data_IF_641815103595
#
_entry.id   IF_641815103595
#
_cell.length_a   1.000
_cell.length_b   1.000
_cell.length_c   1.000
_cell.angle_alpha   90.00
_cell.angle_beta   90.00
_cell.angle_gamma   90.00
#
_symmetry.space_group_name_H-M   'P 1'
#
loop_
_entity.id
_entity.type
_entity.pdbx_description
1 polymer ?
#
# COMPACT_ATOMS: atom_id res chain seq x y z
N UNK A 1 29.54 -12.09 39.71
CA UNK A 1 28.63 -13.05 39.51
C UNK A 1 27.29 -13.34 40.21
N UNK A 2 27.40 -12.83 41.76
CA UNK A 2 26.21 -13.08 42.15
C UNK A 2 25.42 -12.50 41.70
N UNK A 3 25.36 -10.82 41.42
CA UNK A 3 24.34 -9.56 40.77
C UNK A 3 23.46 -10.12 39.98
N UNK A 4 24.32 -11.02 38.77
CA UNK A 4 23.45 -11.39 37.40
C UNK A 4 22.78 -12.35 37.94
N UNK A 5 22.69 -13.34 39.03
CA UNK A 5 21.74 -14.38 39.79
C UNK A 5 20.97 -14.09 40.04
N UNK A 6 20.67 -13.21 40.71
CA UNK A 6 19.51 -12.04 41.46
C UNK A 6 18.91 -11.40 40.51
N UNK A 7 19.11 -11.24 39.33
CA UNK A 7 18.10 -10.34 38.34
C UNK A 7 17.81 -11.10 37.20
N UNK A 8 18.67 -12.57 36.74
CA UNK A 8 17.42 -13.47 36.50
C UNK A 8 16.74 -14.34 37.65
N UNK A 9 16.79 -14.51 38.44
CA UNK A 9 15.66 -14.55 39.94
C UNK A 9 14.29 -13.72 39.48
N UNK A 10 14.84 -12.43 39.37
CA UNK A 10 13.48 -11.36 39.58
C UNK A 10 12.62 -11.26 38.11
N UNK A 11 13.21 -11.97 37.00
CA UNK A 11 12.84 -11.84 35.62
C UNK A 11 11.95 -12.74 35.46
N UNK A 12 12.63 -14.31 36.15
CA UNK A 12 11.38 -15.51 35.98
C UNK A 12 10.51 -15.27 36.96
N UNK A 13 10.32 -14.77 37.85
CA UNK A 13 9.17 -14.77 39.07
C UNK A 13 8.23 -13.47 38.24
N UNK A 14 8.13 -12.39 37.69
CA UNK A 14 7.56 -11.56 36.88
C UNK A 14 7.33 -11.94 35.60
N UNK A 15 7.49 -13.26 34.90
CA UNK A 15 7.20 -13.78 33.96
C UNK A 15 6.22 -14.59 34.16
N UNK A 16 6.64 -15.41 35.11
CA UNK A 16 5.23 -16.00 35.64
C UNK A 16 4.66 -16.04 36.50
N UNK A 17 4.31 -14.96 36.82
CA UNK A 17 3.02 -14.20 37.40
C UNK A 17 2.33 -13.41 36.49
N UNK A 18 2.87 -13.27 35.38
CA UNK A 18 2.35 -12.76 33.97
C UNK A 18 1.58 -13.64 32.98
N UNK A 19 1.76 -14.56 33.55
CA UNK A 19 1.82 -15.86 32.58
C UNK A 19 0.36 -16.71 33.49
N UNK A 20 0.37 -16.65 34.59
CA UNK A 20 -0.70 -17.01 35.33
C UNK A 20 -1.90 -16.32 35.76
N UNK A 21 -1.77 -14.64 35.60
CA UNK A 21 -2.63 -13.96 35.45
C UNK A 21 -3.65 -13.85 33.72
N UNK A 22 -2.67 -14.29 33.05
CA UNK A 22 -3.22 -14.58 31.89
C UNK A 22 -3.81 -16.26 31.53
N UNK A 23 -3.63 -17.22 32.04
CA UNK A 23 -4.06 -18.08 32.40
C UNK A 23 -5.44 -18.36 33.05
N UNK A 24 -5.29 -17.37 34.26
CA UNK A 24 -6.80 -16.87 34.88
C UNK A 24 -7.92 -16.29 34.37
N UNK A 25 -7.45 -15.16 33.28
CA UNK A 25 -8.50 -14.34 32.65
C UNK A 25 -8.62 -14.81 31.70
N UNK A 26 -8.33 -15.83 30.54
CA UNK A 26 -8.77 -17.04 29.96
C UNK A 26 -9.79 -18.00 30.47
N UNK A 27 -9.44 -18.53 31.81
CA UNK A 27 -10.11 -19.56 32.45
C UNK A 27 -12.01 -19.00 32.55
N UNK A 28 -11.69 -17.81 33.77
CA UNK A 28 -13.13 -17.24 34.47
C UNK A 28 -13.69 -16.69 32.74
N UNK A 29 -13.14 -15.87 31.63
CA UNK A 29 -13.70 -15.78 30.48
C UNK A 29 -14.63 -17.10 29.62
N UNK A 30 -13.89 -17.86 29.73
CA UNK A 30 -14.83 -19.25 28.94
C UNK A 30 -15.28 -19.69 29.74
N UNK A 31 -15.43 -19.80 31.43
CA UNK A 31 -16.45 -19.78 32.46
C UNK A 31 -17.69 -19.34 32.17
N UNK A 32 -17.75 -17.74 31.91
CA UNK A 32 -18.83 -16.91 31.42
C UNK A 32 -18.98 -17.04 29.99
N UNK A 33 -18.81 -17.48 29.12
CA UNK A 33 -18.90 -17.49 28.02
C UNK A 33 -20.15 -19.42 28.05
N UNK A 34 -19.21 -20.25 28.63
CA UNK A 34 -20.20 -21.33 28.82
C UNK A 34 -21.32 -21.45 29.43
N UNK A 35 -21.19 -20.41 30.43
CA UNK A 35 -22.34 -20.32 31.51
C UNK A 35 -23.73 -19.42 30.82
N UNK A 36 -23.41 -18.54 30.18
CA UNK A 36 -23.80 -17.69 29.27
C UNK A 36 -24.82 -18.87 27.92
N UNK A 37 -23.78 -19.58 27.33
CA UNK A 37 -24.15 -20.40 26.53
C UNK A 37 -25.49 -21.79 27.19
N UNK A 38 -25.06 -22.14 28.38
CA UNK A 38 -26.01 -22.72 29.16
C UNK A 38 -27.30 -22.38 29.44
N UNK A 39 -27.53 -21.20 30.00
CA UNK A 39 -28.50 -20.41 30.02
C UNK A 39 -29.38 -20.01 28.50
N UNK A 40 -28.93 -19.92 27.53
CA UNK A 40 -29.23 -19.69 26.25
C UNK A 40 -30.10 -21.17 25.93
N UNK A 41 -29.21 -22.35 26.04
CA UNK A 41 -29.62 -23.80 25.50
C UNK A 41 -30.99 -23.79 26.65
N UNK A 42 -31.03 -23.12 28.03
CA UNK A 42 -32.02 -23.67 28.94
C UNK A 42 -33.45 -22.95 28.53
N UNK A 43 -33.07 -21.81 27.97
CA UNK A 43 -34.22 -20.70 27.79
C UNK A 43 -34.49 -21.28 26.09
N UNK A 44 -33.65 -22.25 25.60
CA UNK A 44 -34.34 -22.60 24.19
C UNK A 44 -35.08 -23.85 24.41
N UNK A 45 -34.78 -24.47 25.56
CA UNK A 45 -35.66 -26.06 26.01
C UNK A 45 -36.66 -25.66 26.36
N UNK A 46 -36.68 -24.31 27.30
CA UNK A 46 -38.26 -23.69 28.23
C UNK A 46 -39.12 -23.02 26.68
N UNK A 47 -38.00 -22.50 25.28
CA UNK A 47 -39.12 -21.87 24.61
C UNK A 47 -39.92 -23.64 23.54
N UNK A 48 -38.96 -23.92 23.41
CA UNK A 48 -39.14 -25.94 22.92
C UNK A 48 -40.86 -26.15 24.01
N UNK A 49 -40.74 -26.34 25.07
CA UNK A 49 -41.39 -27.14 25.79
C UNK A 49 -42.99 -26.29 25.75
N UNK A 50 -42.51 -24.97 25.93
CA UNK A 50 -44.22 -23.94 25.49
C UNK A 50 -44.33 -24.14 24.19
N UNK A 51 -43.83 -24.27 23.38
CA UNK A 51 -44.04 -24.67 21.96
C UNK A 51 -45.04 -25.88 21.88
N UNK A 52 -44.01 -27.02 22.39
CA UNK A 52 -45.05 -28.52 22.09
C UNK A 52 -46.23 -28.20 23.11
N UNK A 53 -46.14 -27.45 24.59
CA UNK A 53 -47.79 -27.39 24.97
C UNK A 53 -48.87 -26.99 24.75
N UNK A 54 -48.37 -25.95 23.52
CA UNK A 54 -49.79 -25.28 22.53
C UNK A 54 -49.94 -26.14 21.60
N UNK A 55 -51.30 -26.69 21.87
CA UNK A 55 -51.83 -27.91 20.85
C UNK A 55 -52.32 -26.74 19.36
N UNK A 56 -51.46 -25.71 19.13
CA UNK A 56 -51.86 -25.38 17.25
C UNK A 56 -51.36 -25.71 16.70
N UNK A 57 -51.85 -26.17 15.45
CA UNK A 57 -50.88 -26.83 14.45
C UNK A 57 -49.77 -25.31 14.23
N UNK A 58 -48.55 -26.12 14.14
CA UNK A 58 -47.29 -25.38 13.68
C UNK A 58 -47.60 -25.55 12.33
N UNK A 59 -47.77 -24.48 11.66
CA UNK A 59 -47.42 -24.77 10.25
C UNK A 59 -45.89 -24.92 10.01
N UNK A 60 -45.67 -25.89 9.45
CA UNK A 60 -44.29 -26.39 9.96
C UNK A 60 -43.81 -26.17 8.20
N UNK A 61 -44.33 -25.79 7.11
CA UNK A 61 -44.29 -25.25 6.08
C UNK A 61 -43.99 -23.53 6.10
N UNK A 62 -44.50 -23.04 6.81
CA UNK A 62 -44.34 -21.37 7.54
C UNK A 62 -42.56 -21.46 7.91
N UNK A 63 -42.68 -22.03 8.96
CA UNK A 63 -41.05 -22.43 9.75
C UNK A 63 -39.76 -22.50 8.69
N UNK A 64 -40.19 -23.60 7.96
CA UNK A 64 -38.96 -24.47 6.88
C UNK A 64 -38.89 -23.16 5.93
N UNK A 65 -39.88 -22.60 5.05
CA UNK A 65 -39.57 -21.40 4.14
C UNK A 65 -38.93 -19.79 5.17
N UNK A 66 -39.39 -19.80 6.34
CA UNK A 66 -38.62 -19.22 7.34
C UNK A 66 -37.11 -18.99 7.72
N UNK A 67 -36.83 -20.56 7.99
CA UNK A 67 -35.33 -21.26 7.95
C UNK A 67 -34.88 -20.90 6.54
N UNK A 68 -35.32 -21.26 5.65
CA UNK A 68 -34.75 -21.03 4.22
C UNK A 68 -34.28 -19.67 3.25
N UNK A 69 -35.60 -19.02 4.09
CA UNK A 69 -34.80 -16.84 3.73
C UNK A 69 -33.98 -16.72 4.41
N UNK A 70 -33.61 -17.23 6.22
CA UNK A 70 -33.14 -16.95 6.78
C UNK A 70 -31.21 -17.60 6.15
N UNK A 71 -31.28 -18.77 6.00
CA UNK A 71 -29.84 -19.59 5.13
C UNK A 71 -29.72 -18.59 4.17
N UNK A 72 -30.67 -18.23 3.12
CA UNK A 72 -30.33 -17.41 1.67
C UNK A 72 -30.22 -16.24 2.10
N UNK A 73 -30.49 -15.33 3.21
CA UNK A 73 -29.82 -14.14 3.46
C UNK A 73 -28.48 -14.25 4.14
N UNK A 74 -28.36 -15.47 4.81
CA UNK A 74 -26.90 -15.54 5.29
C UNK A 74 -25.61 -15.81 4.08
N UNK A 75 -26.22 -16.73 3.50
CA UNK A 75 -25.43 -17.15 1.98
C UNK A 75 -25.27 -16.00 1.27
N UNK A 76 -26.68 -15.29 1.23
CA UNK A 76 -26.12 -13.77 0.42
C UNK A 76 -25.24 -12.60 1.00
N UNK A 77 -24.72 -12.57 2.34
CA UNK A 77 -24.24 -11.59 3.35
C UNK A 77 -22.75 -12.21 3.07
N UNK A 78 -22.56 -13.48 3.00
CA UNK A 78 -20.86 -14.21 2.74
C UNK A 78 -20.61 -14.33 0.90
N UNK A 79 -20.65 -13.16 0.79
CA UNK A 79 -19.70 -13.02 -0.53
C UNK A 79 -18.25 -13.38 -0.46
N UNK A 80 -17.48 -14.23 -0.76
CA UNK A 80 -16.05 -14.91 -0.51
C UNK A 80 -15.32 -13.36 -0.75
N UNK A 81 -15.30 -12.65 0.33
CA UNK A 81 -13.84 -11.74 0.02
C UNK A 81 -12.62 -11.84 -0.68
N UNK A 82 -12.64 -10.98 -1.85
CA UNK A 82 -11.51 -11.21 -2.59
C UNK A 82 -9.92 -10.64 -1.94
N UNK A 83 -9.17 -11.98 -1.21
CA UNK A 83 -8.47 -11.55 -0.67
C UNK A 83 -6.92 -11.71 -2.02
N UNK A 84 -6.35 -10.99 -2.02
CA UNK A 84 -5.05 -10.81 -3.54
C UNK A 84 -4.08 -11.48 -3.34
N UNK A 85 -3.11 -12.45 -3.98
CA UNK A 85 -2.24 -12.64 -3.28
C UNK A 85 -1.02 -11.50 -3.61
N UNK A 86 -0.06 -11.77 -3.36
CA UNK A 86 0.95 -10.64 -2.62
C UNK A 86 2.01 -10.78 -3.97
N UNK A 87 2.21 -12.31 -4.40
CA UNK A 87 3.06 -12.52 -5.38
C UNK A 87 2.59 -12.64 -6.93
N UNK A 88 1.32 -12.31 -6.87
CA UNK A 88 0.62 -11.78 -7.97
C UNK A 88 0.23 -10.45 -8.43
N UNK A 89 0.18 -9.36 -7.27
CA UNK A 89 0.54 -8.07 -7.28
C UNK A 89 1.74 -7.74 -7.52
N UNK A 90 2.53 -8.31 -6.81
CA UNK A 90 3.92 -7.84 -7.06
C UNK A 90 4.50 -8.32 -8.53
N UNK A 91 4.29 -9.26 -9.24
CA UNK A 91 4.41 -9.35 -10.52
C UNK A 91 3.34 -8.68 -11.83
N UNK A 92 2.04 -8.28 -11.46
CA UNK A 92 1.45 -7.64 -11.91
C UNK A 92 1.93 -6.17 -12.34
N UNK A 93 2.40 -5.56 -10.55
CA UNK A 93 3.04 -4.18 -10.55
C UNK A 93 4.50 -4.32 -10.89
N UNK A 94 4.96 -4.99 -11.44
CA UNK A 94 6.64 -5.06 -11.95
C UNK A 94 6.59 -4.88 -13.57
N UNK A 95 5.77 -5.76 -14.01
CA UNK A 95 5.05 -5.84 -15.47
C UNK A 95 4.22 -4.39 -16.30
N UNK A 96 3.57 -3.90 -15.46
CA UNK A 96 2.55 -3.03 -15.71
C UNK A 96 2.56 -2.09 -14.35
N UNK A 97 3.50 -0.80 -14.45
CA UNK A 97 3.39 0.19 -13.42
C UNK A 97 2.01 0.69 -13.32
N UNK A 98 1.53 0.25 -11.80
CA UNK A 98 -0.09 0.54 -11.30
C UNK A 98 -1.00 -0.63 -11.82
N UNK A 99 -0.18 -1.63 -11.74
CA UNK A 99 -0.67 -3.16 -11.97
C UNK A 99 -1.52 -3.93 -11.24
N UNK A 100 -0.26 -3.56 -9.91
CA UNK A 100 -0.65 -4.05 -8.66
C UNK A 100 -1.49 -3.20 -7.83
N UNK A 101 -2.08 -2.40 -8.02
CA UNK A 101 -2.83 -1.65 -7.48
C UNK A 101 -4.50 -1.63 -7.94
N UNK A 102 -4.32 -2.05 -9.44
CA UNK A 102 -5.49 -2.57 -10.25
C UNK A 102 -5.85 -4.10 -9.52
N UNK A 103 -5.12 -4.70 -9.42
CA UNK A 103 -5.29 -6.50 -9.01
C UNK A 103 -5.69 -6.23 -7.80
N UNK A 104 -5.01 -5.26 -6.91
CA UNK A 104 -5.65 -4.82 -5.20
C UNK A 104 -6.82 -4.08 -5.03
N UNK A 105 -7.28 -4.06 -6.44
CA UNK A 105 -8.80 -3.16 -6.07
C UNK A 105 -8.89 -1.55 -5.79
N UNK A 106 -7.62 -1.23 -5.45
CA UNK A 106 -6.97 0.06 -5.14
C UNK A 106 -6.86 0.86 -5.79
N UNK A 107 -7.73 1.26 -6.69
CA UNK A 107 -8.18 2.30 -7.87
C UNK A 107 -7.96 3.51 -7.90
N UNK A 108 -8.12 4.12 -6.53
CA UNK A 108 -8.02 5.90 -5.76
C UNK A 108 -6.51 5.51 -5.38
N UNK A 109 -5.31 5.22 -5.92
CA UNK A 109 -4.05 5.01 -5.63
C UNK A 109 -3.44 5.17 -7.44
N UNK A 110 -4.25 4.93 -8.00
CA UNK A 110 -3.73 4.71 -10.04
C UNK A 110 -3.48 6.52 -10.33
N UNK A 111 -4.31 7.38 -9.58
CA UNK A 111 -3.73 8.69 -10.27
C UNK A 111 -2.44 9.06 -9.69
N UNK A 112 -2.25 8.89 -8.06
CA UNK A 112 -1.05 9.18 -7.35
C UNK A 112 0.49 8.89 -8.59
N UNK A 113 0.20 7.50 -8.89
CA UNK A 113 1.26 6.34 -9.11
C UNK A 113 1.48 7.36 -11.01
N UNK A 114 0.26 7.33 -11.45
CA UNK A 114 0.55 7.59 -12.66
C UNK A 114 0.57 8.96 -12.43
N UNK A 115 0.94 9.87 -11.88
CA UNK A 115 1.11 11.39 -11.48
C UNK A 115 2.45 11.53 -11.48
N UNK A 116 2.90 10.58 -10.25
CA UNK A 116 4.51 10.97 -10.56
C UNK A 116 5.37 10.55 -11.00
N UNK A 117 4.71 9.52 -12.37
CA UNK A 117 5.47 8.76 -13.29
C UNK A 117 5.44 10.25 -14.35
N UNK A 118 3.97 10.99 -14.76
CA UNK A 118 4.42 11.55 -15.76
C UNK A 118 4.77 13.14 -15.43
N UNK A 119 5.15 13.23 -13.51
CA UNK A 119 6.29 14.35 -13.56
C UNK A 119 7.38 14.06 -13.55
N UNK A 120 7.70 12.62 -13.05
CA UNK A 120 9.46 12.15 -13.55
C UNK A 120 9.72 12.41 -15.11
N UNK A 121 8.73 11.97 -15.92
CA UNK A 121 8.90 11.91 -17.26
C UNK A 121 9.09 13.18 -17.68
N UNK A 122 8.04 14.46 -17.23
CA UNK A 122 8.09 15.52 -18.11
C UNK A 122 9.69 16.35 -17.60
N UNK A 123 10.07 16.29 -16.14
CA UNK A 123 11.44 16.67 -15.63
C UNK A 123 12.57 16.23 -16.62
N UNK A 124 12.02 14.70 -16.89
CA UNK A 124 13.75 14.49 -17.25
C UNK A 124 13.47 14.86 -19.40
N UNK A 125 12.39 14.59 -19.61
CA UNK A 125 12.68 15.21 -21.07
C UNK A 125 12.73 16.61 -21.07
N UNK A 126 12.04 17.38 -20.11
CA UNK A 126 12.67 18.80 -19.66
C UNK A 126 14.05 18.93 -19.39
N UNK A 127 14.15 18.51 -18.52
CA UNK A 127 16.04 18.86 -18.23
C UNK A 127 16.70 17.96 -19.65
N UNK A 128 16.67 16.86 -20.27
CA UNK A 128 17.11 16.10 -21.46
C UNK A 128 17.50 17.40 -22.45
N UNK A 129 16.33 17.66 -22.79
CA UNK A 129 15.92 19.29 -23.87
C UNK A 129 17.16 20.17 -23.39
N UNK A 130 17.08 20.96 -22.46
CA UNK A 130 17.47 21.76 -21.96
C UNK A 130 19.07 21.16 -22.24
N UNK A 131 19.60 20.37 -21.61
CA UNK A 131 20.95 19.63 -21.90
C UNK A 131 21.70 19.79 -22.80
N UNK A 132 20.69 19.33 -24.21
CA UNK A 132 21.21 19.24 -25.39
C UNK A 132 21.27 20.73 -25.77
N UNK A 133 20.38 21.41 -25.84
CA UNK A 133 20.12 23.09 -26.06
C UNK A 133 21.38 23.66 -26.04
N UNK A 134 22.27 23.54 -24.58
CA UNK A 134 23.09 24.06 -23.81
C UNK A 134 24.15 23.30 -24.00
N UNK A 135 24.24 21.92 -24.36
CA UNK A 135 25.51 21.25 -25.36
C UNK A 135 25.61 22.02 -26.82
N UNK A 136 24.76 21.78 -26.92
CA UNK A 136 24.85 22.50 -28.44
C UNK A 136 25.47 23.95 -27.99
N UNK A 137 24.91 24.72 -27.76
CA UNK A 137 25.37 26.43 -27.72
C UNK A 137 26.73 26.21 -26.84
N UNK A 138 27.26 25.39 -26.09
CA UNK A 138 28.33 25.58 -25.64
C UNK A 138 29.32 24.94 -26.60
N UNK A 139 29.19 24.34 -27.42
CA UNK A 139 30.00 23.68 -28.54
C UNK A 139 30.01 24.75 -29.61
N UNK A 140 29.43 25.89 -30.17
CA UNK A 140 28.81 26.33 -31.53
C UNK A 140 29.60 27.66 -30.56
N UNK A 141 29.97 27.85 -29.41
CA UNK A 141 30.53 28.89 -28.59
C UNK A 141 32.06 28.60 -28.98
N UNK A 142 32.65 27.39 -29.02
CA UNK A 142 34.03 26.57 -28.89
C UNK A 142 34.58 25.95 -30.11
N UNK A 143 33.29 26.41 -31.26
CA UNK A 143 33.76 26.09 -32.72
C UNK A 143 34.41 26.84 -33.57
N UNK A 144 34.29 28.62 -33.18
CA UNK A 144 34.79 29.74 -34.23
C UNK A 144 34.30 29.76 -35.12
N UNK A 145 33.19 28.52 -35.82
CA UNK A 145 32.14 28.27 -37.31
C UNK A 145 31.43 30.03 -37.22
N UNK A 146 31.66 30.71 -38.04
CA UNK A 146 30.21 31.71 -37.93
C UNK A 146 28.64 31.30 -38.50
N UNK A 147 28.63 30.26 -38.83
CA UNK A 147 27.36 29.39 -39.45
C UNK A 147 26.79 28.67 -38.22
N UNK A 148 27.28 28.13 -36.85
CA UNK A 148 26.93 27.74 -35.31
C UNK A 148 26.83 28.82 -34.59
N UNK A 149 25.45 29.21 -34.46
CA UNK A 149 24.86 30.15 -33.37
C UNK A 149 23.69 30.08 -32.67
N UNK A 150 23.77 28.73 -32.35
CA UNK A 150 22.76 28.22 -31.44
C UNK A 150 22.78 28.87 -29.86
N UNK A 151 24.39 29.14 -29.56
CA UNK A 151 23.76 30.11 -28.42
C UNK A 151 23.32 31.73 -27.97
N UNK A 152 23.38 32.27 -29.47
CA UNK A 152 22.07 33.27 -29.71
C UNK A 152 20.97 33.40 -29.17
N UNK A 153 20.49 31.86 -29.45
CA UNK A 153 18.69 31.67 -28.72
C UNK A 153 18.56 32.39 -27.38
N UNK A 154 19.64 32.01 -26.47
CA UNK A 154 19.89 32.13 -25.06
C UNK A 154 20.82 33.39 -24.43
N UNK A 155 20.69 33.84 -25.79
CA UNK A 155 21.35 35.62 -25.32
C UNK A 155 20.36 36.74 -25.46
N UNK A 156 20.50 37.53 -24.43
CA UNK A 156 19.39 38.46 -24.87
C UNK A 156 20.23 39.62 -26.08
N UNK A 157 19.00 39.84 -26.74
CA UNK A 157 19.17 41.05 -27.96
C UNK A 157 20.59 41.72 -27.42
N UNK A 158 21.86 42.11 -28.34
CA UNK A 158 22.70 42.81 -27.85
C UNK A 158 23.96 42.38 -26.99
N UNK A 159 23.54 41.44 -26.46
CA UNK A 159 25.44 40.73 -25.72
C UNK A 159 25.90 40.02 -26.42
N UNK A 160 26.81 39.80 -26.39
CA UNK A 160 28.42 39.39 -27.37
C UNK A 160 28.29 38.28 -26.20
N UNK A 161 28.62 36.65 -27.09
CA UNK A 161 28.87 35.50 -26.59
C UNK A 161 30.58 35.10 -25.75
N UNK A 162 31.11 36.16 -26.26
CA UNK A 162 32.31 36.82 -25.67
C UNK A 162 33.15 36.39 -24.13
N UNK A 163 33.35 35.11 -23.67
CA UNK A 163 33.58 35.05 -22.07
C UNK A 163 32.46 34.68 -21.22
N UNK A 164 31.06 34.23 -22.04
CA UNK A 164 30.34 33.24 -21.76
C UNK A 164 30.47 31.76 -21.46
N UNK A 165 31.81 31.03 -21.98
CA UNK A 165 31.49 29.89 -22.28
C UNK A 165 31.31 28.98 -20.74
N UNK A 166 31.96 29.58 -19.86
CA UNK A 166 31.76 29.18 -18.37
C UNK A 166 30.57 29.05 -18.10
N UNK A 167 29.60 29.78 -18.79
CA UNK A 167 28.33 30.01 -18.11
C UNK A 167 27.76 29.06 -18.48
N UNK A 168 28.19 28.98 -20.11
CA UNK A 168 27.62 27.57 -20.82
C UNK A 168 27.53 26.80 -20.14
N UNK A 169 28.86 26.15 -20.16
CA UNK A 169 29.49 24.99 -19.61
C UNK A 169 28.64 25.13 -17.92
N UNK A 170 28.84 25.38 -17.56
CA UNK A 170 27.46 25.56 -15.69
C UNK A 170 26.54 25.23 -16.03
N UNK A 171 24.93 25.51 -17.17
CA UNK A 171 24.35 25.79 -17.35
C UNK A 171 23.85 23.90 -17.94
N UNK A 172 24.98 23.51 -19.14
CA UNK A 172 25.15 22.08 -19.46
C UNK A 172 25.02 21.22 -18.66
N UNK A 173 26.19 21.49 -17.25
CA UNK A 173 26.67 20.49 -16.21
C UNK A 173 25.51 20.38 -15.48
N UNK A 174 25.03 21.58 -14.87
CA UNK A 174 23.64 21.80 -14.20
C UNK A 174 22.30 20.73 -14.74
N UNK A 175 21.91 20.40 -16.10
CA UNK A 175 21.04 20.30 -16.50
C UNK A 175 20.93 18.74 -16.41
N UNK A 176 22.21 18.66 -16.78
CA UNK A 176 22.74 17.06 -16.52
C UNK A 176 22.81 16.69 -15.91
N UNK A 177 23.07 16.76 -14.65
CA UNK A 177 22.74 16.69 -13.56
C UNK A 177 21.29 16.16 -12.90
N UNK A 178 20.36 17.29 -13.18
CA UNK A 178 18.76 17.29 -13.04
C UNK A 178 18.42 16.36 -13.40
N UNK A 179 18.67 16.00 -15.12
CA UNK A 179 18.25 14.85 -15.99
C UNK A 179 18.55 13.26 -15.29
N UNK A 180 20.11 13.12 -15.10
CA UNK A 180 20.62 12.09 -13.96
C UNK A 180 19.87 11.81 -12.92
N UNK A 181 19.73 12.79 -12.10
CA UNK A 181 18.42 12.94 -10.94
C UNK A 181 16.97 12.33 -11.24
N UNK A 182 16.66 13.03 -12.23
CA UNK A 182 15.05 12.92 -12.82
C UNK A 182 15.31 11.57 -12.92
N UNK A 183 15.99 10.69 -13.69
CA UNK A 183 16.28 9.09 -13.87
C UNK A 183 15.98 8.37 -12.67
N UNK A 184 16.98 8.60 -11.94
CA UNK A 184 17.03 8.00 -10.06
C UNK A 184 15.46 8.41 -9.65
N UNK A 185 14.66 9.13 -9.98
CA UNK A 185 13.52 10.01 -8.93
C UNK A 185 12.50 8.84 -10.08
N UNK A 186 12.70 8.71 -11.21
CA UNK A 186 11.63 7.96 -12.29
C UNK A 186 11.84 6.08 -11.32
N UNK A 187 12.88 5.74 -11.65
CA UNK A 187 12.96 4.66 -10.75
C UNK A 187 12.92 4.53 -9.46
N UNK A 188 12.97 5.44 -8.87
CA UNK A 188 12.31 5.53 -7.49
C UNK A 188 10.88 5.31 -6.98
N UNK A 189 10.14 6.01 -7.71
CA UNK A 189 8.48 5.98 -7.91
C UNK A 189 8.18 4.62 -8.38
N UNK A 190 8.89 3.83 -9.53
CA UNK A 190 8.74 2.59 -10.00
C UNK A 190 8.65 1.73 -8.72
N UNK A 191 9.94 2.24 -7.64
CA UNK A 191 9.95 0.84 -6.85
C UNK A 191 9.14 1.07 -5.88
N UNK A 192 8.94 2.52 -5.53
CA UNK A 192 7.77 2.70 -4.35
C UNK A 192 6.40 1.86 -4.84
N UNK A 193 5.94 2.23 -6.14
CA UNK A 193 4.58 1.44 -6.76
C UNK A 193 4.72 0.39 -6.72
N UNK A 194 5.52 -0.70 -6.67
CA UNK A 194 5.64 -2.10 -6.50
C UNK A 194 5.81 -2.59 -5.18
N UNK A 195 6.46 -1.71 -4.28
CA UNK A 195 6.06 -2.10 -2.47
C UNK A 195 5.09 -1.91 -1.96
N UNK A 196 3.90 -0.61 -2.74
CA UNK A 196 2.98 -0.35 -2.36
C UNK A 196 2.10 -1.79 -2.31
N UNK A 197 2.15 -2.06 -3.97
CA UNK A 197 1.19 -3.05 -4.12
C UNK A 197 1.13 -4.03 -3.70
N UNK A 198 2.73 -4.61 -3.26
CA UNK A 198 3.01 -5.96 -2.25
C UNK A 198 2.41 -5.81 -0.90
N UNK A 199 2.75 -4.63 -0.08
CA UNK A 199 1.84 -4.05 0.96
C UNK A 199 0.46 -3.94 0.93
N UNK A 200 0.30 -3.77 0.23
CA UNK A 200 -1.66 -3.64 -0.29
C UNK A 200 -2.31 -4.92 0.25
N UNK A 201 -1.50 -6.11 -1.11
CA UNK A 201 -1.66 -7.23 -1.13
C UNK A 201 -1.88 -8.03 0.57
N UNK A 202 -0.56 -7.90 1.27
CA UNK A 202 -0.48 -8.62 2.42
C UNK A 202 -1.29 -8.10 3.25
N UNK A 203 -1.34 -6.71 3.35
CA UNK A 203 -2.32 -5.93 4.77
C UNK A 203 -3.75 -5.95 4.73
N UNK A 204 -4.28 -6.87 2.97
CA UNK A 204 -6.00 -7.37 3.06
C UNK A 204 -5.94 -8.38 3.52
N UNK A 205 -5.17 -9.93 4.16
CA UNK A 205 -5.20 -10.31 4.62
C UNK A 205 -5.69 -9.99 6.23
N UNK A 206 -4.78 -9.30 6.66
CA UNK A 206 -5.38 -9.26 8.12
C UNK A 206 -6.44 -8.15 8.15
N UNK A 207 -7.17 -7.58 7.39
CA UNK A 207 -8.49 -6.50 7.45
C UNK A 207 -9.53 -7.51 7.70
N UNK A 208 -9.57 -8.42 8.83
CA UNK A 208 -10.61 -9.12 9.40
C UNK A 208 -11.54 -8.86 9.87
#
# INVERSE_FOLDING_TARGET
MLLCLMMAGSLNVHAQKARNRRMGIKADSIIQVKDSLVIDSLRLLEERQKIENMEAPVDTAALVRKNDSIQKAMAAETKPRFIPNSNRAIWLALVIPGGGQIYNRKYWKLPIVYGGFVGCAYALTWNNRMYKDYSQAYLDIMDDDPNTKSYEDFLPHGVSAEGMENTFKNRKDFYRRYRDLSIFCFIGVYILSVIDAYVDAELSDFDI
#
